data_IF_088919633056
#
_entry.id   IF_088919633056
#
_cell.length_a   1.000
_cell.length_b   1.000
_cell.length_c   1.000
_cell.angle_alpha   90.00
_cell.angle_beta   90.00
_cell.angle_gamma   90.00
#
_symmetry.space_group_name_H-M   'P 1'
#
loop_
_entity.id
_entity.type
_entity.pdbx_description
1 polymer ?
#
# COMPACT_ATOMS: atom_id res chain seq x y z
N UNK A 1 -11.56 -19.25 23.46
CA UNK A 1 -10.89 -18.78 22.78
C UNK A 1 -9.17 -18.58 23.92
N UNK A 2 -8.14 -19.31 23.42
CA UNK A 2 -7.01 -19.23 23.85
C UNK A 2 -6.62 -17.49 24.13
N UNK A 3 -6.05 -16.62 24.76
CA UNK A 3 -5.49 -15.65 24.48
C UNK A 3 -4.03 -15.89 23.46
N UNK A 4 -4.07 -15.01 22.19
CA UNK A 4 -2.72 -15.17 21.64
C UNK A 4 -1.94 -14.61 22.57
N UNK A 5 -0.60 -15.29 22.75
CA UNK A 5 -0.15 -15.06 23.22
C UNK A 5 0.89 -13.57 22.76
N UNK A 6 1.62 -12.64 23.54
CA UNK A 6 2.36 -11.57 22.53
C UNK A 6 3.04 -11.69 21.27
N UNK A 7 2.70 -10.78 20.27
CA UNK A 7 2.90 -10.96 18.88
C UNK A 7 4.64 -10.15 19.17
N UNK A 8 5.67 -11.17 18.49
CA UNK A 8 7.20 -10.87 18.43
C UNK A 8 6.82 -10.52 17.59
N UNK A 9 8.73 -9.05 17.19
CA UNK A 9 9.00 -8.60 15.88
C UNK A 9 9.46 -9.80 14.68
N UNK A 10 9.66 -10.76 14.90
CA UNK A 10 9.88 -12.23 14.13
C UNK A 10 9.39 -12.56 13.48
N UNK A 11 8.08 -12.85 13.96
CA UNK A 11 7.01 -13.13 13.43
C UNK A 11 6.29 -11.97 12.01
N UNK A 12 6.43 -10.52 12.58
CA UNK A 12 6.16 -9.42 11.90
C UNK A 12 6.91 -9.43 10.87
N UNK A 13 7.84 -9.96 10.61
CA UNK A 13 8.30 -9.59 9.71
C UNK A 13 8.62 -11.12 8.77
N UNK A 14 8.49 -11.96 9.47
CA UNK A 14 8.22 -12.99 8.13
C UNK A 14 6.52 -12.69 7.36
N UNK A 15 5.74 -12.62 8.05
CA UNK A 15 4.83 -11.89 7.68
C UNK A 15 4.86 -11.17 6.87
N UNK A 16 5.71 -9.90 6.69
CA UNK A 16 6.01 -8.69 5.98
C UNK A 16 6.52 -9.71 4.42
N UNK A 17 7.83 -10.27 4.47
CA UNK A 17 7.66 -10.89 3.60
C UNK A 17 6.96 -11.89 2.90
N UNK A 18 6.39 -12.29 3.36
CA UNK A 18 4.91 -13.00 2.21
C UNK A 18 4.39 -12.26 1.86
N UNK A 19 3.87 -11.66 2.16
CA UNK A 19 3.22 -10.19 1.88
C UNK A 19 4.12 -9.41 0.87
N UNK A 20 5.43 -9.20 1.10
CA UNK A 20 6.12 -8.31 0.20
C UNK A 20 6.62 -9.62 -1.44
N UNK A 21 6.78 -11.15 -0.83
CA UNK A 21 6.58 -12.24 -2.16
C UNK A 21 5.40 -12.01 -2.66
N UNK A 22 4.35 -12.39 -2.31
CA UNK A 22 2.94 -12.53 -2.72
C UNK A 22 2.71 -11.33 -3.96
N UNK A 23 3.02 -10.12 -3.46
CA UNK A 23 2.72 -8.61 -4.57
C UNK A 23 4.07 -8.14 -5.14
N UNK A 24 4.82 -9.14 -5.15
CA UNK A 24 5.79 -8.92 -5.41
C UNK A 24 6.30 -9.82 -7.42
N UNK A 25 5.88 -11.08 -6.94
CA UNK A 25 6.48 -12.03 -7.58
C UNK A 25 5.81 -12.91 -9.16
N UNK A 26 4.64 -12.17 -9.17
CA UNK A 26 3.36 -12.12 -10.29
C UNK A 26 2.60 -10.95 -10.20
N UNK A 27 2.91 -9.81 -11.39
CA UNK A 27 2.58 -9.16 -11.72
C UNK A 27 0.82 -8.91 -12.06
N UNK A 28 0.18 -9.94 -12.76
CA UNK A 28 -0.35 -10.36 -13.16
C UNK A 28 -1.96 -10.93 -11.82
N UNK A 29 -1.19 -11.35 -10.91
CA UNK A 29 -2.12 -11.79 -9.81
C UNK A 29 -1.97 -10.12 -9.30
N UNK A 30 -1.02 -9.39 -9.15
CA UNK A 30 -1.31 -7.92 -8.56
C UNK A 30 -2.33 -6.90 -9.28
N UNK A 31 -2.34 -7.07 -10.69
CA UNK A 31 -3.64 -6.55 -10.99
C UNK A 31 -4.60 -6.93 -11.03
N UNK A 32 -5.11 -8.33 -11.12
CA UNK A 32 -6.26 -9.05 -10.44
C UNK A 32 -6.74 -8.92 -9.07
N UNK A 33 -6.01 -8.93 -8.35
CA UNK A 33 -6.01 -8.10 -6.73
C UNK A 33 -6.65 -6.27 -6.77
N UNK A 34 -6.02 -5.94 -7.54
CA UNK A 34 -6.21 -4.22 -7.50
C UNK A 34 -7.81 -4.15 -8.06
N UNK A 35 -7.78 -4.80 -9.40
CA UNK A 35 -9.16 -5.14 -9.70
C UNK A 35 -9.93 -5.58 -9.00
N UNK A 36 -10.13 -6.49 -8.30
CA UNK A 36 -10.93 -7.06 -7.46
C UNK A 36 -11.20 -6.46 -6.26
N UNK A 37 -10.33 -5.59 -5.60
CA UNK A 37 -9.91 -4.95 -4.04
C UNK A 37 -10.90 -3.00 -4.40
N UNK A 38 -10.49 -2.44 -5.74
CA UNK A 38 -11.85 -1.43 -6.76
C UNK A 38 -13.08 -1.39 -6.48
N UNK A 39 -13.58 -2.81 -6.80
CA UNK A 39 -14.54 -3.61 -7.39
C UNK A 39 -15.09 -3.80 -6.00
N UNK A 40 -15.10 -3.80 -5.21
CA UNK A 40 -15.59 -3.98 -3.44
C UNK A 40 -15.59 -2.86 -2.81
N UNK A 41 -14.43 -1.88 -3.14
CA UNK A 41 -14.61 -0.93 -2.42
C UNK A 41 -15.63 0.02 -3.40
N UNK A 42 -15.85 -0.01 -4.70
CA UNK A 42 -17.06 0.43 -5.22
C UNK A 42 -18.37 0.05 -4.83
N UNK A 43 -18.32 -1.13 -4.39
CA UNK A 43 -19.95 -1.39 -3.73
C UNK A 43 -19.83 -1.20 -1.91
N UNK A 44 -19.15 -0.63 -1.98
CA UNK A 44 -19.50 0.03 -0.21
C UNK A 44 -18.14 -0.76 0.66
N UNK A 45 -17.73 -1.51 0.48
CA UNK A 45 -16.25 -2.32 1.61
C UNK A 45 -15.00 -2.24 1.04
N UNK A 46 -14.96 -1.05 2.06
CA UNK A 46 -13.08 -0.34 1.62
C UNK A 46 -12.24 -1.34 2.30
N UNK A 47 -12.87 -2.59 2.59
CA UNK A 47 -11.50 -3.18 4.21
C UNK A 47 -9.98 -3.91 2.57
N UNK A 48 -10.52 -3.96 1.72
CA UNK A 48 -9.34 -4.49 0.85
C UNK A 48 -8.60 -3.80 0.11
N UNK A 49 -9.44 -2.65 -0.19
CA UNK A 49 -8.75 -1.40 -0.72
C UNK A 49 -8.04 -0.79 0.51
N UNK A 50 -8.46 -0.70 1.31
CA UNK A 50 -7.35 -0.33 2.61
C UNK A 50 -6.24 -1.02 2.56
N UNK A 51 -6.68 -2.20 3.19
CA UNK A 51 -5.51 -3.27 3.67
C UNK A 51 -4.49 -3.02 2.28
N UNK A 52 -4.56 -3.63 1.08
CA UNK A 52 -3.81 -3.60 -0.15
C UNK A 52 -2.81 -2.18 -0.45
N UNK A 53 -3.59 -1.47 -0.70
CA UNK A 53 -3.01 -0.22 -0.94
C UNK A 53 -2.55 0.62 0.28
N UNK A 54 -2.17 0.09 1.54
CA UNK A 54 -1.07 -0.01 2.98
C UNK A 54 0.11 -0.89 2.51
N UNK A 55 -0.25 -2.17 1.99
CA UNK A 55 0.74 -2.50 1.83
C UNK A 55 1.77 -2.38 0.38
N UNK A 56 1.22 -2.20 -0.38
CA UNK A 56 1.65 -1.42 -1.58
C UNK A 56 2.52 -0.05 -1.41
N UNK A 57 1.91 0.46 -0.59
CA UNK A 57 2.77 1.81 0.00
C UNK A 57 3.86 1.45 0.82
N UNK A 58 4.10 0.58 1.52
CA UNK A 58 4.74 -0.03 2.41
C UNK A 58 6.31 -0.25 1.70
N UNK A 59 5.70 -1.31 0.76
CA UNK A 59 6.42 -2.10 0.39
C UNK A 59 7.50 -1.49 -0.67
N UNK A 60 6.81 -0.21 -1.62
CA UNK A 60 7.20 0.74 -2.27
C UNK A 60 8.14 1.44 -1.72
N UNK A 61 8.65 1.55 -0.40
CA UNK A 61 9.74 2.67 0.25
C UNK A 61 10.81 1.61 1.40
N UNK A 62 11.21 0.69 0.27
CA UNK A 62 11.93 -0.37 0.69
C UNK A 62 13.25 0.31 1.50
N UNK A 63 13.67 1.71 1.82
CA UNK A 63 14.64 2.47 2.46
C UNK A 63 16.63 1.84 1.53
N UNK A 64 16.52 1.31 0.69
CA UNK A 64 17.34 0.95 -0.41
C UNK A 64 18.11 2.06 -0.95
N UNK A 65 19.07 2.54 -0.87
CA UNK A 65 19.83 4.15 -1.19
C UNK A 65 19.51 3.76 -3.01
N UNK A 66 19.12 2.72 -3.88
CA UNK A 66 18.81 2.62 -5.34
C UNK A 66 16.90 2.36 -5.06
N UNK A 67 16.49 3.19 -5.05
CA UNK A 67 15.01 3.74 -5.68
C UNK A 67 14.63 2.63 -6.69
N UNK A 68 14.59 1.48 -6.71
CA UNK A 68 13.82 1.03 -8.24
C UNK A 68 13.31 1.66 -7.58
N UNK A 69 12.11 2.84 -8.41
CA UNK A 69 10.89 2.82 -8.50
C UNK A 69 9.78 2.21 -9.17
N UNK A 70 8.84 1.34 -8.60
CA UNK A 70 8.11 0.73 -9.30
C UNK A 70 6.88 1.27 -9.79
N UNK A 71 6.67 1.99 -10.57
CA UNK A 71 5.74 3.09 -10.72
C UNK A 71 4.22 2.73 -10.83
N UNK A 72 3.56 1.28 -11.30
CA UNK A 72 2.60 0.60 -11.17
C UNK A 72 2.04 -0.09 -9.01
N UNK A 73 2.63 -0.13 -8.64
CA UNK A 73 2.74 -0.44 -7.53
C UNK A 73 2.34 1.08 -6.47
N UNK A 74 3.17 1.85 -6.85
CA UNK A 74 3.15 3.33 -6.11
C UNK A 74 1.55 3.57 -6.69
N UNK A 75 1.10 3.76 -8.04
CA UNK A 75 -0.03 4.00 -8.56
C UNK A 75 -1.12 3.43 -8.00
N UNK A 76 -1.04 2.35 -7.65
CA UNK A 76 -2.14 1.60 -7.21
C UNK A 76 -2.45 1.57 -5.97
N UNK A 77 -1.27 1.40 -5.27
CA UNK A 77 -1.65 2.44 -3.33
C UNK A 77 -2.28 3.20 -3.35
N UNK A 78 -1.69 4.40 -4.30
CA UNK A 78 -2.42 6.10 -4.09
C UNK A 78 -3.69 5.57 -4.60
N UNK A 79 -4.31 5.18 -5.54
CA UNK A 79 -5.97 4.45 -6.20
C UNK A 79 -6.51 3.68 -5.22
N UNK A 80 -6.06 2.88 -4.63
CA UNK A 80 -6.57 1.69 -3.45
C UNK A 80 -7.07 3.20 -2.16
N UNK A 81 -5.97 3.53 -1.56
CA UNK A 81 -5.90 4.30 -0.40
C UNK A 81 -7.28 5.82 -0.75
N UNK A 82 -7.11 6.09 -2.05
CA UNK A 82 -7.78 7.45 -2.01
C UNK A 82 -9.48 6.96 -2.05
N UNK A 83 -9.84 5.90 -2.90
CA UNK A 83 -10.85 5.08 -3.21
C UNK A 83 -11.22 4.88 -1.78
N UNK A 84 -10.93 4.09 -0.77
CA UNK A 84 -10.99 3.63 0.36
C UNK A 84 -11.00 4.71 1.29
N UNK A 85 -10.49 5.34 1.41
CA UNK A 85 -10.37 6.58 2.51
C UNK A 85 -11.82 7.58 1.76
N UNK A 86 -12.23 7.60 0.86
CA UNK A 86 -13.40 8.54 0.37
C UNK A 86 -14.54 7.44 0.97
N UNK A 87 -15.14 6.49 0.82
CA UNK A 87 -15.36 5.41 0.85
C UNK A 87 -15.63 5.28 2.54
N UNK A 88 -14.71 5.35 3.67
CA UNK A 88 -14.80 5.67 4.95
C UNK A 88 -15.09 6.99 5.44
N UNK A 89 -15.34 7.91 4.42
CA UNK A 89 -15.62 9.26 4.46
C UNK A 89 -14.25 10.47 4.98
N UNK A 90 -13.28 9.93 5.38
CA UNK A 90 -11.87 10.40 5.53
C UNK A 90 -11.42 11.10 4.30
N UNK A 91 -11.78 12.35 3.52
CA UNK A 91 -11.56 13.13 2.53
C UNK A 91 -9.77 13.38 2.73
N UNK A 92 -9.65 14.11 4.10
CA UNK A 92 -8.60 14.37 4.39
C UNK A 92 -7.35 13.65 4.07
N UNK A 93 -7.18 12.46 4.52
CA UNK A 93 -6.69 11.32 4.42
C UNK A 93 -6.66 10.65 2.41
N UNK A 94 -7.40 10.67 1.74
CA UNK A 94 -7.68 10.56 0.51
C UNK A 94 -6.78 11.65 0.10
N UNK A 95 -7.14 13.06 0.24
CA UNK A 95 -6.33 13.97 -0.55
C UNK A 95 -5.06 14.04 -0.17
N UNK A 96 -4.50 13.52 1.04
CA UNK A 96 -2.93 13.37 1.32
C UNK A 96 -2.63 12.40 0.41
N UNK A 97 -3.05 11.01 0.46
CA UNK A 97 -2.68 9.43 -0.58
C UNK A 97 -1.90 10.68 -1.88
N UNK A 98 -3.54 11.02 -2.13
CA UNK A 98 -3.19 11.90 -3.91
C UNK A 98 -1.72 12.75 -3.76
N UNK A 99 -1.50 13.78 -2.67
CA UNK A 99 -0.57 14.22 -2.37
C UNK A 99 0.62 13.65 -2.56
N UNK A 100 1.20 12.30 -2.00
CA UNK A 100 1.98 11.50 -1.49
C UNK A 100 2.56 11.17 -2.42
N UNK A 101 1.98 10.52 -3.06
CA UNK A 101 2.09 10.14 -4.79
C UNK A 101 2.48 11.20 -5.84
N UNK A 102 2.30 11.90 -5.52
CA UNK A 102 2.50 13.32 -6.62
C UNK A 102 3.57 14.13 -6.11
N UNK A 103 4.05 13.98 -4.92
CA UNK A 103 5.44 14.42 -4.29
C UNK A 103 6.32 13.23 -4.46
N UNK A 104 6.11 11.86 -4.45
CA UNK A 104 6.65 11.05 -4.64
C UNK A 104 7.35 11.14 -6.18
N UNK A 105 6.50 11.55 -7.22
CA UNK A 105 7.33 11.70 -8.31
C UNK A 105 8.09 12.87 -8.81
N UNK A 106 8.59 13.34 -7.47
CA UNK A 106 9.53 14.89 -7.55
C UNK A 106 10.98 14.70 -6.97
N UNK A 107 11.91 14.49 -8.17
CA UNK A 107 13.07 14.11 -7.65
C UNK A 107 13.84 14.50 -6.25
N UNK A 108 13.57 15.32 -5.65
CA UNK A 108 14.30 15.86 -4.48
C UNK A 108 13.41 15.62 -3.61
N UNK A 109 12.47 15.30 -3.48
CA UNK A 109 11.55 15.02 -2.59
C UNK A 109 11.94 14.19 -1.39
N UNK A 110 13.14 13.37 -1.68
CA UNK A 110 13.32 12.65 -1.59
C UNK A 110 15.19 12.95 -0.84
N UNK A 111 15.49 13.87 -0.99
CA UNK A 111 16.93 14.78 -0.81
C UNK A 111 17.28 15.27 0.79
N UNK A 112 15.61 15.46 0.96
CA UNK A 112 15.90 16.16 2.58
C UNK A 112 15.10 15.04 3.65
N UNK A 113 15.91 14.17 3.83
CA UNK A 113 15.80 13.60 5.19
C UNK A 113 17.07 13.60 5.87
N UNK A 114 17.80 14.63 7.12
CA UNK A 114 18.70 14.42 7.79
C UNK A 114 18.94 13.35 9.08
#
# INVERSE_FOLDING_TARGET
MFPRPPQKAVEDHAVTEQIRAALTGDPQALEDHVAEAKRRCAAGDPAEALALGRDLHFISDDGAVSRTRIADRERYAAQLLVMAYRALGRDNLAELAELDHREREIPWAGAYRR
#
